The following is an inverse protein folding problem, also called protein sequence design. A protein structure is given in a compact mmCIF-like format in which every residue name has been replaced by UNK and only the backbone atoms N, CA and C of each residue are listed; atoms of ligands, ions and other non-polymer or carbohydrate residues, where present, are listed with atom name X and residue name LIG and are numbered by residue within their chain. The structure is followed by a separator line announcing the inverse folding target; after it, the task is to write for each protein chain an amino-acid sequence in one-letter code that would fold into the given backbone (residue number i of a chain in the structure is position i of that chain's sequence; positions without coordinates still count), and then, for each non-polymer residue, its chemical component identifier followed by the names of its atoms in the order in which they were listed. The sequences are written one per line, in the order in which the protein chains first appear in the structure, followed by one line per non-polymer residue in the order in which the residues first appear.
data_IF_285862013949
#
_entry.id   IF_285862013949
#
_cell.length_a   1.000
_cell.length_b   1.000
_cell.length_c   1.000
_cell.angle_alpha   90.00
_cell.angle_beta   90.00
_cell.angle_gamma   90.00
#
_symmetry.space_group_name_H-M   'P 1'
#
loop_
_entity.id
_entity.type
_entity.pdbx_description
1 polymer ?
#
# COMPACT_ATOMS: atom_id res chain seq x y z
N UNK A 1 -10.77 8.30 -6.20
CA UNK A 1 -11.33 8.20 -5.01
C UNK A 1 -10.60 6.99 -4.34
N UNK A 2 -10.23 7.59 -2.87
CA UNK A 2 -9.83 6.67 -1.70
C UNK A 2 -11.08 6.22 -0.78
N UNK A 3 -10.98 5.38 -0.50
CA UNK A 3 -12.57 4.29 0.50
C UNK A 3 -11.55 3.03 1.57
N UNK A 4 -12.20 2.86 2.42
CA UNK A 4 -11.64 1.82 3.12
C UNK A 4 -10.75 1.78 3.96
N UNK A 5 -10.23 2.92 4.00
CA UNK A 5 -8.69 3.40 4.58
C UNK A 5 -8.77 2.55 6.19
N UNK A 6 -7.52 1.68 6.61
CA UNK A 6 -7.73 1.40 7.82
C UNK A 6 -6.40 0.83 8.06
N UNK A 7 -5.72 0.84 9.29
CA UNK A 7 -4.94 0.34 9.75
C UNK A 7 -5.28 -0.68 10.76
N UNK A 8 -4.33 -1.83 10.80
CA UNK A 8 -4.31 -2.82 11.69
C UNK A 8 -3.87 -2.56 13.03
N UNK A 9 -4.08 -2.45 14.38
CA UNK A 9 -3.64 -2.73 15.47
C UNK A 9 -2.74 -3.54 15.57
N UNK A 10 -1.60 -3.23 15.82
CA UNK A 10 -0.30 -4.35 16.15
C UNK A 10 -0.22 -4.66 17.58
N UNK A 11 0.14 -5.77 17.63
CA UNK A 11 1.16 -6.28 19.42
C UNK A 11 1.90 -5.22 19.71
N UNK A 12 2.23 -5.44 21.12
CA UNK A 12 3.06 -4.63 21.96
C UNK A 12 4.58 -4.72 21.33
N UNK A 13 5.09 -4.16 20.85
CA UNK A 13 6.81 -4.10 21.01
C UNK A 13 7.16 -4.56 18.83
N UNK A 14 6.00 -4.67 18.37
CA UNK A 14 5.82 -4.91 17.18
C UNK A 14 6.48 -3.55 16.45
N UNK A 15 7.67 -3.84 15.54
CA UNK A 15 7.86 -2.84 15.03
C UNK A 15 7.63 -2.01 13.82
N UNK A 16 6.28 -3.40 13.24
CA UNK A 16 5.96 -2.56 11.77
C UNK A 16 4.06 -3.17 11.77
N UNK A 17 3.65 -1.89 11.63
CA UNK A 17 2.14 -2.07 11.41
C UNK A 17 1.95 -1.92 9.69
N UNK A 18 0.40 -2.87 9.57
CA UNK A 18 -0.09 -3.11 7.99
C UNK A 18 -1.24 -2.05 7.67
N UNK A 19 -1.34 -1.29 7.17
CA UNK A 19 -2.32 -0.86 6.25
C UNK A 19 -2.98 -1.27 5.17
N UNK A 20 -4.15 -0.82 5.11
CA UNK A 20 -4.94 -0.72 3.68
C UNK A 20 -5.85 -0.01 3.46
N UNK A 21 -5.90 0.42 2.00
CA UNK A 21 -6.84 1.03 1.32
C UNK A 21 -7.28 0.49 0.17
N UNK A 22 -8.86 1.08 -0.35
CA UNK A 22 -8.91 1.14 -1.70
C UNK A 22 -8.76 2.42 -2.96
N UNK A 23 -8.36 2.22 -3.72
CA UNK A 23 -8.08 3.38 -4.85
C UNK A 23 -8.95 2.84 -6.18
N UNK A 24 -10.04 3.62 -6.52
CA UNK A 24 -10.43 3.96 -7.74
C UNK A 24 -10.44 4.82 -8.25
N UNK A 25 -9.40 4.89 -9.65
CA UNK A 25 -9.42 5.82 -10.42
C UNK A 25 -10.74 6.00 -11.18
N UNK A 26 -11.13 7.58 -11.51
CA UNK A 26 -12.94 7.80 -11.93
C UNK A 26 -12.37 8.69 -12.93
N UNK A 27 -11.02 8.92 -13.53
CA UNK A 27 -10.65 10.11 -14.38
C UNK A 27 -10.41 9.39 -15.43
N UNK A 28 -10.33 10.26 -16.96
CA UNK A 28 -9.77 9.40 -18.12
C UNK A 28 -8.19 8.93 -18.47
N UNK A 29 -7.57 9.49 -17.76
CA UNK A 29 -5.99 9.39 -17.71
C UNK A 29 -5.45 8.37 -16.61
N UNK A 30 -4.53 7.86 -16.79
CA UNK A 30 -4.28 6.81 -15.63
C UNK A 30 -3.16 7.74 -14.67
N UNK A 31 -3.10 7.44 -13.60
CA UNK A 31 -3.02 8.10 -12.02
C UNK A 31 -1.92 6.86 -11.42
N UNK A 32 -0.83 7.62 -10.28
CA UNK A 32 -0.02 6.91 -9.52
C UNK A 32 -0.30 7.56 -8.17
N UNK A 33 -0.15 5.93 -6.98
CA UNK A 33 -0.05 6.32 -6.07
C UNK A 33 1.43 5.96 -5.55
N UNK A 34 1.90 7.32 -5.77
CA UNK A 34 3.30 7.38 -5.04
C UNK A 34 4.13 7.26 -3.54
N UNK A 35 2.91 7.63 -3.07
CA UNK A 35 3.40 7.29 -1.23
C UNK A 35 2.19 7.32 -0.70
N UNK A 36 2.27 7.20 0.56
CA UNK A 36 1.19 6.89 1.88
C UNK A 36 1.73 8.00 3.10
N UNK A 37 1.02 8.64 4.26
CA UNK A 37 1.67 8.80 5.62
C UNK A 37 0.52 8.35 6.19
N UNK A 38 1.31 8.42 7.06
CA UNK A 38 0.59 7.99 8.72
C UNK A 38 1.38 8.43 10.31
N UNK A 39 0.69 9.49 11.03
CA UNK A 39 1.33 10.34 11.42
C UNK A 39 1.83 9.53 13.09
N UNK A 40 1.44 8.44 12.99
CA UNK A 40 2.13 7.38 14.09
C UNK A 40 3.68 6.91 13.70
N UNK A 41 3.55 6.38 12.10
CA UNK A 41 4.38 5.98 11.71
C UNK A 41 6.43 6.62 11.19
N UNK A 42 7.54 6.15 11.21
CA UNK A 42 8.75 7.19 11.36
C UNK A 42 8.58 6.85 9.63
N UNK A 43 8.02 5.82 9.11
CA UNK A 43 8.18 5.84 7.60
C UNK A 43 6.85 4.82 7.11
N UNK A 44 6.95 5.31 5.76
CA UNK A 44 5.48 4.00 5.07
C UNK A 44 6.65 3.92 3.55
N UNK A 45 5.55 2.58 2.94
CA UNK A 45 6.38 1.77 2.00
C UNK A 45 5.67 1.02 1.71
N UNK A 46 5.43 0.88 0.47
CA UNK A 46 4.05 0.74 -0.38
C UNK A 46 4.59 -0.78 -0.97
N UNK A 47 4.08 -1.94 -0.44
CA UNK A 47 4.19 -3.41 -0.82
C UNK A 47 3.32 -4.17 -2.05
N UNK A 48 3.85 -4.98 -2.87
CA UNK A 48 2.84 -5.64 -3.84
C UNK A 48 3.15 -7.04 -3.57
N UNK A 49 2.23 -8.12 -3.66
CA UNK A 49 2.09 -9.80 -3.15
C UNK A 49 2.60 -10.26 -4.78
N UNK A 50 3.34 -10.86 -4.79
CA UNK A 50 3.63 -11.67 -5.97
C UNK A 50 3.29 -12.86 -5.44
N UNK A 51 3.08 -13.95 -6.68
CA UNK A 51 3.25 -15.57 -6.86
C UNK A 51 4.09 -15.62 -7.48
N UNK A 52 5.30 -16.37 -6.65
CA UNK A 52 6.67 -16.65 -8.05
C UNK A 52 6.93 -18.00 -7.36
N UNK A 53 7.16 -18.66 -8.54
CA UNK A 53 7.43 -19.97 -8.22
C UNK A 53 6.54 -21.21 -7.19
N UNK A 54 5.21 -20.78 -7.02
CA UNK A 54 4.51 -21.24 -5.95
C UNK A 54 4.74 -20.49 -4.53
N UNK A 55 6.01 -19.57 -4.35
CA UNK A 55 5.85 -19.18 -3.24
C UNK A 55 5.17 -17.31 -3.47
N UNK A 56 4.68 -16.90 -2.25
CA UNK A 56 3.80 -15.56 -1.97
C UNK A 56 4.99 -14.93 -1.38
N UNK A 57 5.32 -13.55 -2.14
CA UNK A 57 6.45 -13.32 -1.96
C UNK A 57 5.99 -11.44 -1.87
N UNK A 58 6.39 -11.31 -0.63
CA UNK A 58 5.47 -9.25 -0.19
C UNK A 58 7.39 -8.47 -0.88
N UNK A 59 6.71 -7.67 -1.67
CA UNK A 59 7.85 -6.62 -2.12
C UNK A 59 8.27 -5.15 -1.87
N UNK A 60 8.21 -4.21 -1.97
CA UNK A 60 7.90 -3.30 -1.84
C UNK A 60 8.16 -3.00 -3.19
N UNK A 61 7.24 -1.59 -3.40
CA UNK A 61 7.44 -0.80 -5.11
C UNK A 61 8.29 0.10 -4.78
N UNK A 62 9.37 0.58 -6.02
CA UNK A 62 9.77 1.81 -6.40
C UNK A 62 8.87 2.50 -7.20
N UNK A 63 9.18 3.44 -7.35
CA UNK A 63 8.12 4.73 -8.26
C UNK A 63 6.58 4.04 -8.27
N UNK A 64 6.27 3.51 -7.13
CA UNK A 64 4.45 4.02 -6.75
C UNK A 64 4.05 2.90 -7.90
N UNK A 65 2.54 2.60 -7.31
CA UNK A 65 1.39 1.62 -7.83
C UNK A 65 1.23 2.89 -9.25
N UNK A 66 0.97 2.28 -10.48
CA UNK A 66 0.28 3.01 -11.39
C UNK A 66 -1.84 2.39 -10.83
N UNK A 67 -2.42 3.21 -11.04
CA UNK A 67 -3.81 3.40 -11.14
C UNK A 67 -4.23 3.46 -12.17
N UNK A 68 -4.86 2.18 -13.58
CA UNK A 68 -5.32 2.60 -14.57
C UNK A 68 -6.41 3.40 -14.50
N UNK A 69 -6.95 3.85 -15.58
CA UNK A 69 -8.53 4.60 -15.61
C UNK A 69 -9.65 3.36 -15.83
#
# INVERSE_FOLDING_TARGET
MIYDVRARATPPKAPVAGGYLTIMNTGPVMDRLIGVSAPFAGKTEIHEIKVKDNVMQMRRVDGGVEIPA
#
